data_IF_641601359032
#
_entry.id   IF_641601359032
#
_cell.length_a   1.000
_cell.length_b   1.000
_cell.length_c   1.000
_cell.angle_alpha   90.00
_cell.angle_beta   90.00
_cell.angle_gamma   90.00
#
_symmetry.space_group_name_H-M   'P 1'
#
loop_
_entity.id
_entity.type
_entity.pdbx_description
1 polymer ?
#
# COMPACT_ATOMS: atom_id res chain seq x y z
N UNK A 1 -3.77 6.24 -6.68
CA UNK A 1 -3.00 5.10 -6.54
C UNK A 1 -2.96 3.78 -5.43
N UNK A 2 -2.40 2.90 -5.66
CA UNK A 2 -2.34 1.66 -4.20
C UNK A 2 -0.60 2.11 -4.02
N UNK A 3 -0.32 2.13 -2.94
CA UNK A 3 1.37 2.13 -2.60
C UNK A 3 1.56 2.12 -1.18
N UNK A 4 3.19 1.52 -0.87
CA UNK A 4 3.32 0.70 0.39
C UNK A 4 4.94 1.63 0.65
N UNK A 5 4.99 2.27 2.04
CA UNK A 5 6.05 2.62 2.50
C UNK A 5 6.24 1.94 4.37
N UNK A 6 7.57 2.72 4.06
CA UNK A 6 8.34 2.42 5.65
C UNK A 6 7.85 3.28 6.87
N UNK A 7 8.11 2.86 7.93
CA UNK A 7 8.10 3.82 8.85
C UNK A 7 9.28 5.17 8.65
N UNK A 8 10.20 5.07 7.81
CA UNK A 8 10.40 6.04 7.46
C UNK A 8 10.17 7.44 6.34
N UNK A 9 9.08 6.83 5.82
CA UNK A 9 8.21 7.14 4.61
C UNK A 9 8.47 6.90 3.44
N UNK A 10 10.02 6.22 3.34
CA UNK A 10 10.11 5.92 1.89
C UNK A 10 9.16 4.91 1.09
N UNK A 11 8.72 5.23 -0.23
CA UNK A 11 7.97 4.61 -1.24
C UNK A 11 8.81 2.67 -1.24
N UNK A 12 8.22 1.97 -0.82
CA UNK A 12 8.45 0.15 -0.84
C UNK A 12 8.11 0.25 -2.37
N UNK A 13 7.08 -0.23 -2.60
CA UNK A 13 6.49 -0.05 -3.70
C UNK A 13 4.73 0.23 -3.56
N UNK A 14 4.89 0.25 -5.65
CA UNK A 14 3.18 0.76 -6.04
C UNK A 14 2.80 -0.60 -6.88
N UNK A 15 1.81 -1.24 -5.64
CA UNK A 15 1.05 -1.85 -6.36
C UNK A 15 -0.24 -2.06 -7.08
N UNK A 16 -0.96 -0.18 -7.04
CA UNK A 16 -2.03 -0.08 -8.15
C UNK A 16 -1.12 0.93 -8.72
N UNK A 17 -1.16 1.71 -10.08
CA UNK A 17 -0.95 2.87 -10.71
C UNK A 17 -1.97 3.27 -11.94
N UNK A 18 -3.12 2.82 -12.22
CA UNK A 18 -4.15 3.08 -12.64
C UNK A 18 -5.62 3.87 -11.94
N UNK A 19 -6.20 4.28 -12.59
CA UNK A 19 -7.93 4.72 -12.71
C UNK A 19 -8.28 3.82 -12.33
N UNK A 20 -9.31 3.29 -11.81
CA UNK A 20 -10.42 2.22 -11.71
C UNK A 20 -11.83 2.92 -11.66
N UNK A 21 -12.88 2.49 -12.07
CA UNK A 21 -13.98 2.72 -11.83
C UNK A 21 -14.12 2.41 -10.31
N UNK A 22 -15.57 2.92 -9.75
CA UNK A 22 -16.17 2.28 -8.48
C UNK A 22 -16.39 0.90 -8.58
N UNK A 23 -16.37 0.21 -7.71
CA UNK A 23 -16.09 -0.89 -7.11
C UNK A 23 -15.35 -1.49 -6.20
N UNK A 24 -15.23 -3.27 -6.14
CA UNK A 24 -14.41 -3.55 -5.32
C UNK A 24 -13.10 -4.69 -6.02
N UNK A 25 -12.15 -4.18 -5.64
CA UNK A 25 -10.69 -4.94 -6.26
C UNK A 25 -10.31 -5.59 -4.96
N UNK A 26 -9.36 -6.81 -5.09
CA UNK A 26 -8.26 -6.77 -4.69
C UNK A 26 -7.04 -6.76 -5.49
N UNK A 27 -5.90 -6.34 -4.20
CA UNK A 27 -4.79 -6.11 -4.28
C UNK A 27 -3.77 -7.09 -3.99
N UNK A 28 -2.84 -8.36 -4.60
CA UNK A 28 -1.95 -8.97 -3.48
C UNK A 28 -0.34 -8.31 -3.47
N UNK A 29 0.23 -8.35 -2.45
CA UNK A 29 0.95 -7.63 -2.03
C UNK A 29 2.08 -8.79 -1.39
N UNK A 30 2.86 -9.04 -2.33
CA UNK A 30 4.04 -9.89 -2.04
C UNK A 30 4.91 -9.34 -1.23
N UNK A 31 5.36 -9.52 0.30
CA UNK A 31 6.01 -9.38 0.73
C UNK A 31 7.24 -10.09 1.49
N UNK A 32 7.62 -11.30 1.08
CA UNK A 32 8.26 -11.94 1.39
C UNK A 32 9.52 -11.91 1.85
N UNK A 33 10.60 -11.03 0.47
CA UNK A 33 11.71 -10.36 1.03
C UNK A 33 11.57 -8.71 1.34
N UNK A 34 10.85 -9.07 2.14
CA UNK A 34 11.04 -7.32 3.35
C UNK A 34 10.99 -7.47 4.59
N UNK A 35 11.63 -6.89 5.23
CA UNK A 35 12.01 -7.21 6.50
C UNK A 35 10.64 -7.28 7.56
N UNK A 36 10.67 -8.09 8.81
CA UNK A 36 9.36 -7.29 9.44
C UNK A 36 9.40 -6.56 9.96
N UNK A 37 8.36 -5.74 10.30
CA UNK A 37 8.34 -4.35 10.73
C UNK A 37 6.82 -3.57 10.51
N UNK A 38 6.81 -2.34 10.56
CA UNK A 38 5.83 -1.50 9.99
C UNK A 38 5.48 -0.50 8.81
N UNK A 39 4.24 -1.36 8.13
CA UNK A 39 4.41 -0.90 7.10
C UNK A 39 3.20 0.51 6.24
N UNK A 40 2.82 1.24 5.77
CA UNK A 40 1.82 1.83 5.78
C UNK A 40 1.54 1.93 4.14
N UNK A 41 -0.19 1.40 3.78
CA UNK A 41 -0.30 1.55 2.68
C UNK A 41 -0.98 2.39 2.43
N UNK A 42 -0.95 3.57 1.48
CA UNK A 42 -1.81 4.36 0.85
C UNK A 42 -2.24 3.83 -0.19
N UNK A 43 -3.96 4.56 -0.27
CA UNK A 43 -4.91 4.58 -1.14
C UNK A 43 -5.31 5.62 -1.22
N UNK A 44 -4.76 6.59 -2.47
CA UNK A 44 -4.99 7.80 -2.77
C UNK A 44 -6.19 7.64 -3.98
N UNK A 45 -7.35 8.78 -3.92
CA UNK A 45 -8.11 8.73 -5.31
C UNK A 45 -7.38 10.14 -5.09
N UNK A 46 -8.53 10.63 -6.31
CA UNK A 46 -8.31 12.25 -7.17
C UNK A 46 -8.73 13.08 -5.79
N UNK A 47 -9.85 12.73 -4.68
CA UNK A 47 -10.39 13.49 -3.67
C UNK A 47 -10.18 13.21 -2.15
N UNK A 48 -9.48 12.05 -2.12
CA UNK A 48 -9.25 11.14 -0.96
C UNK A 48 -8.04 10.45 -0.65
N UNK A 49 -7.18 10.63 0.03
CA UNK A 49 -6.19 9.72 0.62
C UNK A 49 -6.42 9.01 1.89
N UNK A 50 -6.09 7.52 2.06
CA UNK A 50 -6.67 6.62 3.06
C UNK A 50 -5.53 6.13 3.21
N UNK A 51 -4.66 6.11 4.51
CA UNK A 51 -3.54 5.30 5.13
C UNK A 51 -4.26 4.42 6.20
N UNK A 52 -3.67 2.93 5.72
CA UNK A 52 -3.73 1.99 6.98
C UNK A 52 -2.29 1.60 6.91
N UNK A 53 -2.12 1.39 8.19
CA UNK A 53 -1.47 0.71 8.91
C UNK A 53 -1.33 -0.64 8.99
N UNK A 54 -0.21 -1.37 7.86
CA UNK A 54 0.62 -3.33 8.56
C UNK A 54 1.19 -3.39 9.53
N UNK A 55 1.31 -4.34 9.87
CA UNK A 55 2.14 -5.32 10.74
C UNK A 55 3.03 -6.02 9.90
N UNK A 56 4.29 -6.38 9.36
CA UNK A 56 4.47 -7.56 8.58
C UNK A 56 5.49 -8.42 9.73
N UNK A 57 5.09 -9.29 9.94
CA UNK A 57 6.42 -10.47 11.01
C UNK A 57 6.23 -11.53 10.24
N UNK A 58 7.44 -12.10 10.22
CA UNK A 58 8.04 -13.39 9.93
C UNK A 58 7.38 -14.51 10.69
#
# INVERSE_FOLDING_TARGET
>A
DISVYDVLGQKVKTLVNKKQSAGNYKVNWDATNKPSGVYFVHLKTQNHTITKRAILMR
#
